data_IF_443410727858
#
_entry.id   IF_443410727858
#
_cell.length_a   1.000
_cell.length_b   1.000
_cell.length_c   1.000
_cell.angle_alpha   90.00
_cell.angle_beta   90.00
_cell.angle_gamma   90.00
#
_symmetry.space_group_name_H-M   'P 1'
#
loop_
_entity.id
_entity.type
_entity.pdbx_description
1 polymer ?
#
# COMPACT_ATOMS: atom_id res chain seq x y z
N UNK A 1 24.61 10.86 -71.28
CA UNK A 1 23.80 12.04 -71.38
C UNK A 1 23.41 12.33 -70.08
N UNK A 2 23.49 13.52 -69.86
CA UNK A 2 23.25 14.06 -68.40
C UNK A 2 21.91 14.62 -68.06
N UNK A 3 21.51 14.35 -66.51
CA UNK A 3 20.67 15.27 -66.28
C UNK A 3 21.10 15.64 -65.52
N UNK A 4 20.97 16.87 -64.87
CA UNK A 4 21.38 17.41 -63.48
C UNK A 4 19.60 17.74 -62.81
N UNK A 5 19.76 17.24 -61.61
CA UNK A 5 18.53 18.23 -60.75
C UNK A 5 19.12 18.57 -59.76
N UNK A 6 18.41 20.36 -59.43
CA UNK A 6 18.91 21.11 -58.40
C UNK A 6 18.16 20.76 -56.76
N UNK A 7 19.27 21.14 -56.24
CA UNK A 7 19.10 21.24 -54.66
C UNK A 7 18.52 22.24 -54.44
N UNK A 8 17.43 22.58 -53.75
CA UNK A 8 16.89 24.25 -53.59
C UNK A 8 17.37 24.23 -51.70
N UNK A 9 18.15 25.06 -51.10
CA UNK A 9 18.41 25.55 -49.90
C UNK A 9 17.02 25.86 -48.84
N UNK A 10 16.56 25.14 -48.27
CA UNK A 10 15.43 26.58 -47.39
C UNK A 10 16.53 26.67 -45.87
N UNK A 11 16.33 27.83 -45.52
CA UNK A 11 16.83 28.57 -44.96
C UNK A 11 16.10 28.38 -43.64
N UNK A 12 16.46 28.05 -42.26
CA UNK A 12 15.63 28.50 -41.06
C UNK A 12 15.29 29.78 -40.76
N UNK A 13 13.87 30.22 -40.90
CA UNK A 13 13.45 31.22 -40.14
C UNK A 13 13.32 31.16 -38.67
N UNK A 14 13.46 32.15 -37.69
CA UNK A 14 14.01 32.64 -36.78
C UNK A 14 12.78 32.20 -35.87
N UNK A 15 12.73 31.55 -34.58
CA UNK A 15 11.57 31.62 -33.66
C UNK A 15 11.49 32.90 -32.70
N UNK A 16 10.32 33.24 -32.81
CA UNK A 16 10.41 34.91 -31.67
C UNK A 16 9.80 34.00 -30.16
N UNK A 17 10.60 34.82 -29.68
CA UNK A 17 10.68 34.25 -27.65
C UNK A 17 9.16 35.37 -27.28
N UNK A 18 8.46 34.81 -27.56
CA UNK A 18 7.00 35.35 -26.27
C UNK A 18 7.64 35.75 -25.01
N UNK A 19 7.96 36.61 -24.37
CA UNK A 19 8.04 37.11 -22.99
C UNK A 19 6.51 37.08 -22.40
N UNK A 20 6.25 36.69 -21.16
CA UNK A 20 5.38 37.12 -20.17
C UNK A 20 5.71 38.18 -19.62
N UNK A 21 5.26 39.09 -19.59
CA UNK A 21 5.38 40.18 -18.53
C UNK A 21 4.53 40.31 -17.36
N UNK A 22 4.68 39.90 -16.38
CA UNK A 22 3.95 39.78 -15.25
C UNK A 22 3.81 41.49 -14.59
N UNK A 23 3.21 42.13 -14.72
CA UNK A 23 2.63 43.22 -14.51
C UNK A 23 1.95 43.21 -12.82
N UNK A 24 3.00 43.60 -12.16
CA UNK A 24 2.48 43.64 -10.41
C UNK A 24 2.02 45.02 -10.36
N UNK A 25 0.64 45.76 -10.55
CA UNK A 25 0.04 46.82 -10.18
C UNK A 25 0.24 46.93 -8.55
N UNK A 26 0.51 47.37 -7.91
CA UNK A 26 -0.07 48.16 -6.50
C UNK A 26 -0.80 49.07 -6.23
N UNK A 27 -1.73 48.39 -5.88
CA UNK A 27 -2.80 49.29 -5.17
C UNK A 27 -2.56 49.76 -4.04
N UNK A 28 -2.23 50.78 -3.33
CA UNK A 28 -2.57 50.97 -1.88
C UNK A 28 -3.78 51.38 -1.44
N UNK A 29 -4.60 50.96 -0.39
CA UNK A 29 -5.39 51.43 -0.32
C UNK A 29 -5.56 51.58 1.27
N UNK A 30 -5.23 52.26 2.00
CA UNK A 30 -5.31 52.25 3.69
C UNK A 30 -6.56 52.77 3.99
N UNK A 31 -7.32 51.28 5.02
CA UNK A 31 -8.65 51.60 5.88
C UNK A 31 -8.38 51.29 7.01
N UNK A 32 -8.09 52.16 7.67
CA UNK A 32 -8.36 51.56 9.31
C UNK A 32 -9.47 50.56 9.82
N UNK A 33 -9.37 49.61 10.21
CA UNK A 33 -9.83 49.01 11.27
C UNK A 33 -9.33 48.73 12.37
N UNK A 34 -10.04 49.45 13.22
CA UNK A 34 -9.87 49.43 15.02
C UNK A 34 -10.33 47.92 15.64
N UNK A 35 -9.63 47.33 16.53
CA UNK A 35 -10.12 46.22 16.75
C UNK A 35 -10.80 46.49 18.25
N UNK A 36 -12.33 46.52 18.33
CA UNK A 36 -13.42 46.28 18.92
C UNK A 36 -13.13 45.63 20.45
N UNK A 37 -12.53 45.95 21.57
CA UNK A 37 -12.71 45.07 22.95
C UNK A 37 -13.67 45.15 23.41
N UNK A 38 -14.22 43.95 23.46
CA UNK A 38 -15.57 43.61 24.21
C UNK A 38 -14.97 43.00 25.52
N UNK A 39 -14.91 44.15 26.44
CA UNK A 39 -15.24 43.64 27.91
C UNK A 39 -16.81 42.93 28.38
N UNK A 40 -16.86 41.61 28.52
CA UNK A 40 -17.98 41.10 28.89
C UNK A 40 -17.62 41.18 30.51
N UNK A 41 -18.48 42.34 31.21
CA UNK A 41 -18.61 42.43 32.70
C UNK A 41 -19.06 41.64 33.42
N UNK A 42 -18.81 40.54 34.10
CA UNK A 42 -19.42 39.63 35.10
C UNK A 42 -20.12 40.50 36.46
N UNK A 43 -21.68 40.50 36.19
CA UNK A 43 -22.22 40.90 38.07
C UNK A 43 -21.63 39.90 38.73
N UNK A 44 -21.69 40.28 39.62
CA UNK A 44 -21.36 39.72 41.23
C UNK A 44 -22.74 39.23 42.01
N UNK A 45 -22.52 38.78 42.52
CA UNK A 45 -23.64 38.13 43.96
C UNK A 45 -25.01 38.21 43.25
N UNK A 46 -25.46 36.98 43.59
CA UNK A 46 -26.93 36.31 44.68
C UNK A 46 -26.25 35.51 45.68
N UNK A 47 -26.47 35.85 46.84
CA UNK A 47 -26.28 34.68 48.10
C UNK A 47 -27.04 33.68 48.07
N UNK A 48 -26.33 32.24 48.32
CA UNK A 48 -26.69 31.27 48.96
C UNK A 48 -27.92 31.42 50.13
N UNK A 49 -28.89 30.13 49.65
CA UNK A 49 -29.45 29.48 50.83
C UNK A 49 -29.07 28.43 51.53
N UNK A 50 -28.90 28.29 52.67
CA UNK A 50 -28.34 26.79 53.57
C UNK A 50 -29.57 26.05 53.56
N UNK A 51 -29.11 24.98 52.62
CA UNK A 51 -30.42 23.37 53.59
C UNK A 51 -30.30 22.75 54.13
N UNK A 52 -30.32 22.73 55.47
CA UNK A 52 -30.38 21.79 56.86
C UNK A 52 -29.95 20.66 56.42
N UNK A 53 -29.06 19.96 57.58
CA UNK A 53 -29.06 18.93 57.87
C UNK A 53 -30.06 18.05 58.39
N UNK A 54 -30.62 17.25 57.88
CA UNK A 54 -31.81 16.06 58.24
C UNK A 54 -30.85 14.96 58.71
N UNK A 55 -30.13 15.05 59.75
CA UNK A 55 -29.97 13.47 60.67
C UNK A 55 -31.17 12.51 60.58
N UNK A 56 -31.19 11.94 60.12
CA UNK A 56 -32.25 10.38 59.86
C UNK A 56 -31.19 9.57 60.90
N UNK A 57 -31.25 8.66 62.03
CA UNK A 57 -31.05 7.68 62.82
C UNK A 57 -30.94 6.74 62.27
N UNK A 58 -29.86 5.66 62.19
CA UNK A 58 -29.72 4.32 62.17
C UNK A 58 -30.99 3.24 62.87
N UNK A 59 -31.38 2.48 62.30
CA UNK A 59 -32.15 1.26 62.73
C UNK A 59 -31.36 0.31 61.45
N UNK A 60 -30.84 -0.96 62.10
CA UNK A 60 -31.06 -2.18 61.90
C UNK A 60 -31.23 -2.75 60.35
N UNK A 61 -30.16 -3.63 59.94
CA UNK A 61 -29.59 -4.49 59.20
C UNK A 61 -30.68 -5.52 59.43
N UNK A 62 -30.98 -6.27 57.96
CA UNK A 62 -31.16 -7.37 57.96
C UNK A 62 -30.45 -7.69 56.98
N UNK A 63 -29.43 -9.27 56.81
CA UNK A 63 -29.38 -10.39 55.93
C UNK A 63 -28.49 -10.00 54.87
N UNK A 64 -27.46 -10.65 54.65
CA UNK A 64 -26.78 -10.97 53.27
C UNK A 64 -27.08 -11.61 52.47
N UNK A 65 -27.38 -10.41 51.10
CA UNK A 65 -27.63 -11.25 50.08
C UNK A 65 -26.41 -11.21 49.64
N UNK A 66 -25.74 -11.96 48.92
CA UNK A 66 -24.38 -12.48 48.31
C UNK A 66 -24.15 -11.77 47.01
N UNK A 67 -23.37 -10.75 47.08
CA UNK A 67 -23.05 -10.04 45.75
C UNK A 67 -22.71 -10.98 45.28
N UNK A 68 -23.15 -11.62 43.80
CA UNK A 68 -21.97 -12.24 42.91
C UNK A 68 -21.05 -11.13 42.54
N UNK A 69 -19.99 -11.88 41.95
CA UNK A 69 -18.77 -10.93 41.36
C UNK A 69 -19.00 -10.79 39.90
N UNK A 70 -19.16 -9.58 39.80
CA UNK A 70 -19.16 -9.28 38.49
C UNK A 70 -17.85 -9.54 38.01
N UNK A 71 -17.42 -10.93 38.27
CA UNK A 71 -16.39 -11.11 37.40
C UNK A 71 -16.65 -11.51 35.91
N UNK A 72 -17.33 -11.25 34.88
CA UNK A 72 -17.52 -11.57 33.58
C UNK A 72 -16.28 -10.76 33.11
N UNK A 73 -14.95 -11.82 33.07
CA UNK A 73 -13.94 -11.73 32.42
C UNK A 73 -14.42 -11.92 31.37
N UNK A 74 -14.24 -10.50 30.36
CA UNK A 74 -13.86 -10.12 28.61
C UNK A 74 -13.21 -11.35 28.58
N UNK A 75 -13.56 -12.28 28.45
CA UNK A 75 -12.78 -13.23 27.41
C UNK A 75 -13.13 -12.90 26.19
N UNK A 76 -12.27 -11.98 25.50
CA UNK A 76 -12.41 -11.58 23.67
C UNK A 76 -12.76 -13.19 23.67
N UNK A 77 -13.78 -13.52 22.67
CA UNK A 77 -14.15 -14.67 21.85
C UNK A 77 -13.14 -14.32 21.24
N UNK A 78 -12.43 -14.95 20.63
CA UNK A 78 -11.68 -15.18 19.43
C UNK A 78 -12.93 -15.11 18.20
N UNK A 79 -12.98 -13.64 17.83
CA UNK A 79 -14.30 -13.64 16.86
C UNK A 79 -13.41 -14.05 15.61
N UNK A 80 -14.19 -15.07 14.67
CA UNK A 80 -13.73 -15.51 13.53
C UNK A 80 -13.37 -14.95 12.43
N UNK A 81 -12.90 -13.71 12.26
CA UNK A 81 -12.37 -12.87 11.58
C UNK A 81 -11.75 -13.04 10.51
N UNK A 82 -11.51 -12.93 8.84
CA UNK A 82 -10.43 -12.98 7.67
C UNK A 82 -9.29 -12.17 7.87
N UNK A 83 -8.16 -11.96 8.37
CA UNK A 83 -7.41 -10.93 8.17
C UNK A 83 -6.33 -11.10 6.92
N UNK A 84 -5.99 -10.16 6.15
CA UNK A 84 -5.09 -10.18 5.38
C UNK A 84 -3.78 -9.76 5.59
N UNK A 85 -3.01 -10.67 5.71
CA UNK A 85 -1.65 -10.53 6.50
C UNK A 85 -0.70 -10.96 5.26
N UNK A 86 -0.54 -11.99 5.18
CA UNK A 86 -0.09 -12.84 4.07
C UNK A 86 -0.40 -13.40 3.26
N UNK A 87 0.40 -13.69 1.85
CA UNK A 87 -0.36 -14.48 1.17
C UNK A 87 -0.76 -16.05 1.21
N UNK A 88 0.46 -16.32 2.02
CA UNK A 88 -0.02 -17.86 2.90
C UNK A 88 -0.76 -18.15 3.41
N UNK A 89 -1.86 -17.31 4.17
CA UNK A 89 -2.65 -17.06 5.04
C UNK A 89 -3.49 -17.91 4.47
N UNK A 90 -3.84 -17.89 2.87
CA UNK A 90 -4.55 -18.30 2.16
C UNK A 90 -4.39 -19.41 0.86
N UNK A 91 -5.41 -20.59 0.77
CA UNK A 91 -4.64 -21.55 -0.40
C UNK A 91 -5.14 -21.20 -1.62
N UNK A 92 -4.62 -21.74 -2.39
CA UNK A 92 -4.38 -21.19 -4.19
C UNK A 92 -5.68 -21.14 -4.97
N UNK A 93 -7.35 -21.62 -4.47
CA UNK A 93 -8.66 -21.68 -4.77
C UNK A 93 -8.87 -20.32 -4.31
N UNK A 94 -8.60 -19.77 -2.67
CA UNK A 94 -9.17 -18.43 -2.72
C UNK A 94 -8.52 -17.92 -2.96
N UNK A 95 -6.62 -17.70 -3.29
CA UNK A 95 -6.26 -16.48 -4.18
C UNK A 95 -6.34 -16.03 -4.96
N UNK A 96 -7.22 -16.91 -6.13
CA UNK A 96 -7.87 -16.91 -7.61
C UNK A 96 -9.26 -16.47 -7.37
N UNK A 97 -9.70 -16.78 -6.27
CA UNK A 97 -11.07 -15.78 -6.46
C UNK A 97 -11.14 -14.85 -5.95
N UNK A 98 -10.48 -14.18 -5.13
CA UNK A 98 -9.98 -12.93 -4.77
C UNK A 98 -9.29 -11.80 -6.21
N UNK A 99 -8.60 -12.74 -6.94
CA UNK A 99 -8.07 -12.12 -8.38
C UNK A 99 -9.42 -12.26 -9.23
N UNK A 100 -10.02 -13.13 -9.43
CA UNK A 100 -11.24 -13.23 -10.50
C UNK A 100 -12.46 -12.48 -9.96
N UNK A 101 -12.71 -12.14 -8.87
CA UNK A 101 -13.52 -10.53 -8.14
C UNK A 101 -12.85 -9.55 -8.32
N UNK A 102 -11.83 -8.81 -8.37
CA UNK A 102 -11.00 -8.13 -8.74
C UNK A 102 -11.14 -7.38 -10.03
N UNK A 103 -11.58 -8.80 -11.33
CA UNK A 103 -11.30 -8.72 -12.53
C UNK A 103 -13.08 -8.25 -12.51
N UNK A 104 -13.80 -8.76 -12.25
CA UNK A 104 -15.39 -8.51 -12.31
C UNK A 104 -15.46 -7.06 -11.50
N UNK A 105 -15.10 -6.68 -10.57
CA UNK A 105 -14.91 -5.27 -9.60
C UNK A 105 -14.62 -4.11 -10.84
N UNK A 106 -13.55 -4.66 -11.08
CA UNK A 106 -12.50 -3.51 -12.16
C UNK A 106 -13.82 -3.01 -13.03
N UNK A 107 -14.22 -4.27 -14.03
CA UNK A 107 -15.14 -4.03 -14.78
C UNK A 107 -16.69 -3.30 -14.56
N UNK A 108 -17.03 -3.60 -13.49
CA UNK A 108 -18.19 -3.01 -12.78
C UNK A 108 -17.70 -1.34 -13.03
N UNK A 109 -17.17 -0.79 -12.25
CA UNK A 109 -16.45 0.38 -11.94
C UNK A 109 -16.33 1.27 -13.12
N UNK A 110 -15.83 0.43 -14.42
CA UNK A 110 -14.93 0.79 -15.63
C UNK A 110 -16.45 1.49 -16.13
N UNK A 111 -17.36 0.26 -16.26
CA UNK A 111 -18.67 0.82 -16.78
C UNK A 111 -19.13 2.19 -16.30
N UNK A 112 -18.67 2.72 -15.12
CA UNK A 112 -19.62 3.54 -14.86
C UNK A 112 -20.65 3.64 -13.66
N UNK A 113 -21.10 2.25 -13.77
CA UNK A 113 -21.72 1.48 -12.36
C UNK A 113 -21.34 1.99 -11.02
N UNK A 114 -22.24 2.64 -10.42
CA UNK A 114 -22.07 3.03 -9.00
C UNK A 114 -23.39 2.77 -8.17
N UNK A 115 -23.80 1.85 -8.55
CA UNK A 115 -24.99 0.57 -7.73
C UNK A 115 -24.39 0.06 -7.05
N UNK A 116 -23.52 -0.39 -7.40
CA UNK A 116 -22.62 -1.89 -6.22
C UNK A 116 -22.09 -1.10 -5.34
N UNK A 117 -22.50 -1.20 -4.12
CA UNK A 117 -22.37 -0.10 -3.11
C UNK A 117 -22.35 -1.07 -1.93
N UNK A 118 -21.31 -2.28 -1.49
CA UNK A 118 -21.38 -3.77 -0.73
C UNK A 118 -20.55 -2.71 1.04
N UNK A 119 -20.14 -1.91 0.96
CA UNK A 119 -19.35 -0.87 1.91
C UNK A 119 -20.03 0.37 2.44
N UNK A 120 -21.50 0.04 1.77
CA UNK A 120 -22.48 1.45 2.55
C UNK A 120 -22.42 1.48 4.20
N UNK A 121 -21.93 2.67 4.63
CA UNK A 121 -22.34 2.62 5.83
C UNK A 121 -21.17 1.76 6.84
N UNK A 122 -20.38 1.45 6.21
CA UNK A 122 -18.53 0.79 6.72
C UNK A 122 -17.62 1.90 6.56
N UNK A 123 -16.94 1.57 7.81
CA UNK A 123 -15.79 2.56 8.02
C UNK A 123 -14.35 1.82 8.16
N UNK A 124 -13.74 2.11 7.31
CA UNK A 124 -11.42 1.93 7.54
C UNK A 124 -11.04 3.02 7.92
N UNK A 125 -10.43 2.46 8.99
CA UNK A 125 -9.21 3.02 9.78
C UNK A 125 -7.98 2.83 8.79
N UNK A 126 -7.12 3.87 8.23
CA UNK A 126 -5.65 3.74 7.39
C UNK A 126 -4.70 3.78 8.43
N UNK A 127 -3.95 3.36 9.11
CA UNK A 127 -3.18 3.54 9.64
C UNK A 127 -1.58 3.59 8.81
N UNK A 128 -0.49 4.89 8.96
CA UNK A 128 -0.02 4.97 8.25
C UNK A 128 1.55 5.45 8.81
N UNK A 129 2.23 4.52 9.41
CA UNK A 129 3.35 4.69 10.04
C UNK A 129 4.67 5.47 9.21
N UNK A 130 4.33 5.36 8.06
CA UNK A 130 5.03 6.20 6.82
C UNK A 130 3.97 6.35 5.71
N UNK A 131 4.51 7.81 5.36
CA UNK A 131 3.08 8.05 3.99
C UNK A 131 3.60 7.41 2.54
N UNK A 132 2.41 7.29 2.18
CA UNK A 132 2.53 6.82 0.89
C UNK A 132 1.29 7.19 0.29
N UNK A 133 1.57 8.19 -0.62
CA UNK A 133 0.99 8.52 -1.83
C UNK A 133 -0.50 7.42 -2.24
N UNK A 134 0.33 6.53 -3.43
CA UNK A 134 -0.09 5.02 -4.19
C UNK A 134 -1.17 4.24 -2.90
N UNK A 135 -0.40 3.86 -1.95
CA UNK A 135 -1.20 3.25 -0.96
C UNK A 135 -2.67 3.69 -0.16
N UNK A 136 -2.50 5.25 0.16
CA UNK A 136 -3.27 5.98 0.56
C UNK A 136 -4.59 6.31 -0.17
N UNK A 137 -3.85 6.77 -1.34
CA UNK A 137 -5.33 6.96 -2.58
C UNK A 137 -6.10 5.61 -3.13
N UNK A 138 -5.58 4.80 -3.46
CA UNK A 138 -6.20 3.82 -3.74
C UNK A 138 -6.86 2.86 -2.67
N UNK A 139 -6.55 2.66 -1.56
CA UNK A 139 -7.47 2.03 -0.25
C UNK A 139 -8.61 3.43 -0.44
N UNK A 140 -8.65 4.42 -0.12
CA UNK A 140 -9.15 5.48 0.19
C UNK A 140 -10.81 5.88 -0.96
N UNK A 141 -9.79 6.05 -2.34
CA UNK A 141 -10.62 5.87 -3.08
C UNK A 141 -11.63 4.57 -3.54
N UNK A 142 -10.69 3.28 -3.72
CA UNK A 142 -11.45 2.03 -3.68
C UNK A 142 -12.47 1.70 -2.34
N UNK A 143 -12.09 2.06 -1.31
CA UNK A 143 -13.02 2.21 -0.84
C UNK A 143 -14.84 2.61 -0.60
N UNK A 144 -14.09 4.16 -0.85
CA UNK A 144 -15.20 5.29 -1.25
C UNK A 144 -16.13 4.93 -2.42
N UNK A 145 -15.40 4.41 -3.90
CA UNK A 145 -16.46 3.45 -4.90
C UNK A 145 -17.02 2.70 -4.44
N UNK A 146 -17.00 1.72 -3.32
CA UNK A 146 -17.80 0.98 -3.32
C UNK A 146 -18.73 0.87 -2.08
N UNK A 147 -18.95 2.54 -1.43
CA UNK A 147 -19.58 2.81 -0.76
C UNK A 147 -19.30 3.54 0.39
N UNK A 148 -17.92 2.94 0.91
CA UNK A 148 -17.53 3.27 2.46
C UNK A 148 -17.01 4.16 3.03
N UNK A 149 -16.35 4.47 3.77
CA UNK A 149 -15.67 6.04 4.41
C UNK A 149 -14.59 5.34 5.21
N UNK A 150 -13.06 5.85 4.42
CA UNK A 150 -11.81 5.68 5.06
C UNK A 150 -11.37 6.99 5.60
N UNK A 151 -10.80 6.50 6.87
CA UNK A 151 -9.61 7.69 7.77
C UNK A 151 -8.40 7.43 7.80
N UNK A 152 -7.96 8.79 7.13
CA UNK A 152 -6.63 8.10 7.26
C UNK A 152 -5.63 8.94 8.39
N UNK A 153 -5.08 8.16 9.14
CA UNK A 153 -4.21 8.08 10.38
C UNK A 153 -2.87 8.12 10.27
N UNK A 154 -1.91 9.44 10.13
CA UNK A 154 -1.20 9.73 9.59
C UNK A 154 0.09 9.42 11.11
N UNK A 155 1.32 9.53 10.76
CA UNK A 155 2.64 9.22 11.60
C UNK A 155 2.28 10.06 13.01
N UNK A 156 1.60 11.05 13.02
CA UNK A 156 1.40 12.27 13.70
C UNK A 156 0.04 12.57 14.56
N UNK A 157 -0.68 11.65 13.79
CA UNK A 157 -1.85 11.03 14.65
C UNK A 157 -1.88 10.33 15.87
N UNK A 158 -1.22 9.22 15.07
CA UNK A 158 -1.17 7.94 15.44
C UNK A 158 -0.07 7.37 16.78
N UNK A 159 1.00 7.97 16.46
CA UNK A 159 2.36 7.66 16.96
C UNK A 159 2.34 6.23 17.71
N UNK A 160 2.25 5.14 17.08
CA UNK A 160 1.72 3.78 17.24
C UNK A 160 2.87 2.94 18.04
N UNK A 161 2.84 2.25 19.12
CA UNK A 161 4.27 1.86 19.67
C UNK A 161 5.33 3.07 20.42
N UNK A 162 4.94 4.49 20.19
CA UNK A 162 5.69 5.56 20.89
C UNK A 162 5.15 5.81 21.91
N UNK A 163 3.84 6.57 22.24
CA UNK A 163 2.78 7.27 22.67
C UNK A 163 1.18 6.54 23.28
N UNK A 164 1.30 5.51 22.21
CA UNK A 164 0.34 4.37 22.77
C UNK A 164 0.66 3.14 22.11
N UNK A 165 0.38 1.93 23.01
CA UNK A 165 0.82 0.49 22.83
C UNK A 165 -0.04 0.36 21.89
N UNK A 166 0.43 -0.91 21.01
CA UNK A 166 -0.17 -1.13 19.53
C UNK A 166 -1.64 -1.99 20.00
N UNK A 167 -1.57 -2.59 20.23
CA UNK A 167 -3.08 -3.49 21.46
C UNK A 167 -3.81 -2.74 21.95
N UNK A 168 -3.74 -1.47 22.69
CA UNK A 168 -4.85 -0.72 22.66
C UNK A 168 -5.41 0.32 21.64
N UNK A 169 -4.28 0.57 20.84
CA UNK A 169 -4.92 1.30 19.54
C UNK A 169 -5.70 0.33 18.77
N UNK A 170 -5.55 -0.78 18.52
CA UNK A 170 -6.37 -2.19 17.83
C UNK A 170 -7.54 -2.06 18.62
N UNK A 171 -8.05 -2.42 19.96
CA UNK A 171 -8.75 -2.24 20.59
C UNK A 171 -9.83 -1.03 20.63
N UNK A 172 -9.17 0.00 20.35
CA UNK A 172 -10.10 1.64 20.15
C UNK A 172 -10.73 1.59 18.95
N UNK A 173 -9.55 1.26 17.56
CA UNK A 173 -9.96 1.38 16.45
C UNK A 173 -11.45 0.03 15.84
N UNK A 174 -11.48 -0.84 16.68
CA UNK A 174 -11.95 -2.01 16.09
C UNK A 174 -13.33 -1.55 16.88
N UNK A 175 -13.75 -0.32 18.02
CA UNK A 175 -14.85 -0.18 18.01
C UNK A 175 -15.62 0.94 17.28
N UNK A 176 -14.70 1.28 16.55
CA UNK A 176 -15.03 2.99 15.55
C UNK A 176 -15.03 2.44 13.80
N UNK A 177 -14.41 1.49 13.88
CA UNK A 177 -14.38 1.14 12.12
C UNK A 177 -14.54 -0.49 11.91
N UNK A 178 -15.10 -0.81 10.88
CA UNK A 178 -15.62 -2.17 10.17
C UNK A 178 -14.10 -3.16 9.59
N UNK A 179 -13.04 -2.10 9.74
CA UNK A 179 -12.15 -2.77 9.04
C UNK A 179 -10.77 -1.79 9.31
N UNK A 180 -9.76 -2.19 9.80
CA UNK A 180 -8.03 -1.47 10.05
C UNK A 180 -7.40 -1.87 8.70
N UNK A 181 -6.69 -1.02 7.86
CA UNK A 181 -5.24 -1.42 7.24
C UNK A 181 -4.27 -0.35 7.72
N UNK A 182 -3.22 -1.43 7.65
CA UNK A 182 -2.18 -0.46 8.16
C UNK A 182 -1.17 -0.85 7.56
N UNK A 183 -0.10 0.25 7.30
CA UNK A 183 1.24 0.22 6.28
C UNK A 183 2.15 0.81 7.55
N UNK A 184 2.95 -0.60 8.07
CA UNK A 184 3.82 -0.13 8.83
C UNK A 184 5.34 -0.21 8.95
N UNK A 185 6.27 -0.13 9.87
CA UNK A 185 7.77 -0.96 9.81
C UNK A 185 7.57 -1.88 10.16
N UNK A 186 7.40 -2.44 11.17
CA UNK A 186 8.18 -3.76 11.65
C UNK A 186 6.80 -4.58 11.45
N UNK A 187 7.08 -5.65 10.86
CA UNK A 187 6.12 -6.58 10.62
C UNK A 187 5.61 -6.94 11.80
N UNK A 188 5.97 -7.40 13.38
CA UNK A 188 5.58 -7.33 14.01
C UNK A 188 4.14 -6.18 14.49
N UNK A 189 4.14 -4.90 13.76
CA UNK A 189 3.15 -4.21 14.28
C UNK A 189 2.04 -4.62 13.97
N UNK A 190 1.81 -5.16 12.57
CA UNK A 190 0.97 -5.76 11.81
C UNK A 190 0.41 -6.99 12.38
N UNK A 191 1.58 -7.71 12.82
CA UNK A 191 0.74 -9.16 13.62
C UNK A 191 -0.20 -8.57 15.09
N UNK A 192 0.53 -8.07 15.75
CA UNK A 192 0.23 -6.96 17.09
C UNK A 192 -1.47 -6.67 16.88
N UNK A 193 -2.02 -5.39 15.92
CA UNK A 193 -2.84 -5.45 15.36
C UNK A 193 -3.82 -6.10 14.70
N UNK A 194 -3.22 -7.00 14.53
CA UNK A 194 -4.13 -8.00 13.88
C UNK A 194 -5.08 -9.42 15.56
N UNK A 195 -3.65 -9.45 16.31
CA UNK A 195 -4.34 -9.98 17.22
C UNK A 195 -5.17 -9.69 18.57
N UNK A 196 -4.81 -7.88 17.95
CA UNK A 196 -5.88 -7.36 19.30
C UNK A 196 -7.15 -6.54 18.36
N UNK A 197 -7.62 -6.76 17.13
CA UNK A 197 -8.44 -6.02 16.96
C UNK A 197 -9.54 -7.37 16.92
N UNK A 198 -10.82 -6.54 17.28
CA UNK A 198 -11.91 -7.88 16.62
C UNK A 198 -12.72 -7.50 14.89
N UNK A 199 -11.94 -6.60 14.67
CA UNK A 199 -12.50 -6.59 12.64
C UNK A 199 -11.29 -6.66 12.50
N UNK A 200 -11.33 -7.12 10.64
CA UNK A 200 -10.41 -7.46 9.69
C UNK A 200 -9.25 -6.47 10.08
N UNK A 201 -8.28 -7.27 9.63
CA UNK A 201 -6.80 -6.38 9.47
C UNK A 201 -6.06 -6.77 8.20
N UNK A 202 -5.93 -5.45 7.09
CA UNK A 202 -5.35 -5.79 6.30
C UNK A 202 -4.04 -5.02 6.09
N UNK A 203 -2.75 -5.81 5.53
CA UNK A 203 -1.35 -5.16 5.67
C UNK A 203 -1.19 -4.89 4.16
N UNK A 204 -1.07 -2.94 4.36
CA UNK A 204 -0.67 -2.48 3.40
C UNK A 204 0.66 -2.28 3.33
N UNK A 205 1.50 -2.67 4.01
CA UNK A 205 3.00 -3.14 3.70
C UNK A 205 3.87 -3.68 5.00
N UNK A 206 4.49 -3.96 4.95
CA UNK A 206 5.79 -4.01 6.71
C UNK A 206 7.24 -3.93 5.42
N UNK A 207 8.17 -3.98 6.52
CA UNK A 207 9.53 -4.64 6.18
C UNK A 207 9.21 -6.07 5.84
N UNK A 208 8.69 -6.83 6.17
CA UNK A 208 8.54 -8.41 5.45
C UNK A 208 7.96 -8.41 4.38
N UNK A 209 6.34 -8.12 4.14
CA UNK A 209 6.36 -8.15 2.68
C UNK A 209 5.23 -7.06 2.56
N UNK A 210 4.38 -7.12 1.29
CA UNK A 210 3.42 -6.12 0.34
C UNK A 210 2.30 -7.28 -0.17
N UNK A 211 1.92 -7.74 0.90
CA UNK A 211 0.43 -9.01 0.25
C UNK A 211 -0.29 -8.25 -0.96
N UNK A 212 -0.45 -6.28 -1.24
CA UNK A 212 -1.31 -6.23 -1.82
C UNK A 212 -0.95 -5.66 -3.04
N UNK A 213 0.31 -5.56 -2.98
CA UNK A 213 0.96 -5.00 -4.02
C UNK A 213 1.33 -6.38 -4.95
N UNK A 214 1.76 -7.93 -4.53
CA UNK A 214 1.81 -9.07 -5.34
C UNK A 214 0.28 -9.64 -5.49
N UNK A 215 -0.81 -9.14 -5.17
CA UNK A 215 -1.94 -9.39 -5.73
C UNK A 215 -2.49 -8.50 -6.68
N UNK A 216 -2.12 -7.15 -6.61
CA UNK A 216 -2.23 -6.20 -8.03
C UNK A 216 -0.65 -6.69 -9.20
N UNK A 217 -0.36 -7.41 -8.65
CA UNK A 217 1.20 -7.64 -9.54
C UNK A 217 0.24 -9.30 -10.69
N UNK A 218 -0.09 -10.00 -9.50
CA UNK A 218 -0.42 -11.04 -10.13
C UNK A 218 -1.83 -11.21 -10.92
N UNK A 219 -3.08 -9.84 -10.82
CA UNK A 219 -3.95 -9.58 -11.45
C UNK A 219 -3.73 -9.07 -12.80
N UNK A 220 -2.24 -8.08 -12.76
CA UNK A 220 -1.67 -7.71 -13.48
C UNK A 220 -1.53 -8.57 -14.82
N UNK A 221 -0.86 -10.28 -14.78
CA UNK A 221 -0.06 -10.70 -15.23
C UNK A 221 -1.42 -11.48 -16.13
N UNK A 222 -2.56 -11.95 -15.18
CA UNK A 222 -3.58 -12.78 -15.78
C UNK A 222 -3.96 -11.96 -16.95
N UNK A 223 -3.95 -10.49 -16.60
CA UNK A 223 -4.53 -9.64 -17.82
C UNK A 223 -3.79 -9.25 -19.33
N UNK A 224 -2.59 -9.21 -18.86
CA UNK A 224 -1.54 -8.61 -20.00
C UNK A 224 -0.57 -10.22 -20.49
N UNK A 225 -0.23 -10.97 -19.23
CA UNK A 225 0.11 -12.10 -20.23
C UNK A 225 -0.59 -13.32 -20.07
N UNK A 226 -2.11 -13.47 -19.49
CA UNK A 226 -3.06 -14.70 -19.70
C UNK A 226 -2.99 -15.48 -18.55
N UNK A 227 -1.45 -15.55 -17.51
CA UNK A 227 -1.64 -16.49 -16.49
C UNK A 227 -0.59 -16.01 -15.25
N UNK A 228 -0.73 -16.52 -14.87
CA UNK A 228 0.56 -16.59 -13.48
C UNK A 228 1.11 -18.03 -13.21
N UNK A 229 0.10 -19.06 -13.55
CA UNK A 229 1.19 -20.55 -13.22
C UNK A 229 1.84 -20.29 -14.72
N UNK A 230 3.12 -21.46 -14.37
CA UNK A 230 4.44 -21.44 -15.92
C UNK A 230 5.04 -20.53 -16.46
N UNK A 231 4.76 -19.18 -15.57
CA UNK A 231 5.37 -18.35 -15.98
C UNK A 231 6.62 -18.18 -15.81
N UNK A 232 7.75 -17.32 -16.36
CA UNK A 232 9.07 -17.35 -15.39
C UNK A 232 8.97 -15.47 -15.01
N UNK A 233 8.87 -15.47 -14.05
CA UNK A 233 9.18 -13.89 -13.80
C UNK A 233 10.60 -13.75 -13.22
N UNK A 234 11.31 -12.58 -13.37
CA UNK A 234 12.52 -12.61 -12.94
C UNK A 234 12.64 -10.93 -12.45
N UNK A 235 12.97 -11.12 -11.15
CA UNK A 235 13.30 -9.56 -10.50
C UNK A 235 14.87 -9.69 -10.24
N UNK A 236 14.87 -8.72 -10.98
CA UNK A 236 16.10 -7.93 -10.57
C UNK A 236 16.59 -6.50 -10.07
N UNK A 237 17.42 -6.92 -8.45
CA UNK A 237 17.73 -6.11 -7.64
C UNK A 237 17.63 -6.18 -6.55
N UNK A 238 17.12 -5.46 -5.04
CA UNK A 238 17.05 -6.04 -4.17
C UNK A 238 16.37 -6.98 -3.48
N UNK A 239 16.95 -7.89 -2.49
CA UNK A 239 15.95 -9.06 -1.77
C UNK A 239 15.14 -8.42 -1.05
N UNK A 240 14.63 -7.79 -1.44
CA UNK A 240 13.48 -6.80 -0.44
C UNK A 240 12.30 -7.39 0.03
N UNK A 241 11.40 -6.54 0.54
CA UNK A 241 9.83 -7.22 1.03
C UNK A 241 8.99 -7.32 -0.33
N UNK A 242 9.81 -7.05 -1.18
CA UNK A 242 8.96 -7.37 -2.70
C UNK A 242 9.00 -8.32 -3.21
N UNK A 243 10.50 -9.15 -2.81
CA UNK A 243 10.89 -10.47 -3.38
C UNK A 243 10.53 -11.51 -2.57
N UNK A 244 10.37 -11.06 -0.95
CA UNK A 244 9.65 -11.28 -0.11
C UNK A 244 7.94 -12.23 -0.39
N UNK A 245 7.27 -10.78 -1.06
CA UNK A 245 5.85 -10.99 -1.59
C UNK A 245 6.14 -12.22 -2.52
N UNK A 246 7.08 -12.52 -3.96
CA UNK A 246 7.42 -12.87 -4.77
C UNK A 246 7.22 -14.43 -4.78
N UNK A 247 7.90 -14.63 -3.48
CA UNK A 247 8.38 -15.81 -2.87
C UNK A 247 6.94 -16.56 -1.95
N UNK A 248 6.75 -15.79 -1.43
CA UNK A 248 5.47 -16.03 -0.39
C UNK A 248 4.41 -16.68 -1.85
N UNK A 249 4.17 -15.64 -3.03
CA UNK A 249 2.65 -16.03 -4.22
C UNK A 249 3.44 -17.34 -4.40
N UNK A 250 5.14 -17.61 -4.94
CA UNK A 250 4.98 -18.84 -5.55
C UNK A 250 5.53 -20.26 -4.51
N UNK A 251 5.00 -19.79 -3.16
CA UNK A 251 4.92 -20.93 -2.39
C UNK A 251 2.86 -21.20 -2.37
N UNK A 252 2.46 -20.69 -3.45
CA UNK A 252 0.70 -20.76 -3.30
C UNK A 252 0.45 -21.11 -5.00
N UNK A 253 0.67 -20.66 -5.62
CA UNK A 253 0.96 -20.82 -7.10
C UNK A 253 1.61 -21.10 -8.09
N UNK A 254 1.93 -22.08 -8.71
CA UNK A 254 3.10 -22.73 -9.34
C UNK A 254 3.61 -21.50 -10.69
N UNK A 255 4.83 -21.02 -10.32
CA UNK A 255 5.58 -20.56 -11.35
C UNK A 255 6.88 -20.43 -11.22
N UNK A 256 7.58 -19.98 -11.93
CA UNK A 256 9.52 -20.23 -12.28
C UNK A 256 9.79 -18.80 -11.39
N UNK A 257 10.46 -18.72 -10.74
CA UNK A 257 10.92 -17.09 -9.66
C UNK A 257 11.90 -17.28 -9.91
N UNK A 258 12.91 -15.93 -10.42
CA UNK A 258 14.01 -15.72 -10.72
C UNK A 258 14.62 -14.74 -9.52
N UNK A 259 14.87 -14.37 -8.13
CA UNK A 259 15.66 -12.74 -7.65
C UNK A 259 16.89 -12.95 -8.12
N UNK A 260 17.56 -12.22 -9.21
CA UNK A 260 19.21 -11.77 -9.88
C UNK A 260 19.13 -10.58 -9.00
N UNK A 261 19.99 -10.16 -8.00
CA UNK A 261 20.72 -9.49 -6.63
C UNK A 261 22.12 -9.36 -6.44
N UNK A 262 23.05 -8.42 -6.41
CA UNK A 262 24.20 -8.74 -6.03
C UNK A 262 24.16 -9.04 -5.14
N UNK A 263 25.95 -9.71 -4.79
CA UNK A 263 25.72 -10.47 -3.37
C UNK A 263 26.09 -10.12 -2.61
N UNK A 264 25.17 -10.41 -1.17
CA UNK A 264 25.50 -9.80 -0.04
C UNK A 264 24.01 -9.30 0.20
N UNK A 265 22.78 -9.08 -0.63
CA UNK A 265 21.78 -8.30 -1.25
C UNK A 265 20.51 -9.48 -1.50
N UNK A 266 21.19 -11.17 -0.79
CA UNK A 266 19.92 -11.61 -1.11
C UNK A 266 18.57 -11.47 -0.40
N UNK A 267 17.36 -12.12 -1.22
CA UNK A 267 16.35 -11.99 -0.16
C UNK A 267 16.54 -12.83 1.58
N UNK A 268 15.58 -12.91 2.54
CA UNK A 268 15.71 -13.47 3.73
C UNK A 268 15.54 -15.31 3.30
N UNK A 269 16.84 -15.72 3.79
CA UNK A 269 16.83 -17.05 3.28
C UNK A 269 16.03 -17.96 4.28
N UNK A 270 15.11 -17.71 5.17
CA UNK A 270 13.93 -18.57 5.57
C UNK A 270 12.71 -18.67 4.91
N UNK A 271 12.58 -17.17 4.02
CA UNK A 271 11.17 -16.94 3.63
C UNK A 271 11.63 -17.43 1.52
N UNK A 272 12.81 -18.06 1.32
CA UNK A 272 13.83 -18.55 0.43
C UNK A 272 13.10 -20.47 0.54
N UNK A 273 13.42 -20.68 2.18
CA UNK A 273 13.49 -22.40 1.97
C UNK A 273 11.99 -22.31 2.03
N UNK A 274 10.96 -21.07 2.67
CA UNK A 274 9.56 -21.47 2.97
C UNK A 274 8.94 -22.24 1.85
N UNK A 275 9.35 -21.21 0.58
CA UNK A 275 9.17 -20.94 -0.68
C UNK A 275 9.27 -21.99 -1.39
N UNK A 276 10.25 -22.59 -1.39
CA UNK A 276 11.30 -24.55 -1.88
C UNK A 276 10.54 -25.47 -1.10
N UNK A 277 9.98 -24.91 0.23
CA UNK A 277 9.10 -25.96 1.02
C UNK A 277 8.35 -26.32 0.05
N UNK A 278 7.32 -26.00 0.01
CA UNK A 278 5.92 -25.61 -0.65
C UNK A 278 6.06 -26.73 -2.04
N UNK A 279 7.32 -26.81 -2.58
CA UNK A 279 7.59 -27.80 -3.91
C UNK A 279 6.77 -27.44 -4.83
N UNK A 280 5.71 -26.89 -5.03
CA UNK A 280 5.05 -26.10 -5.97
C UNK A 280 5.93 -25.50 -7.87
N UNK A 281 6.65 -24.65 -7.18
CA UNK A 281 7.33 -23.66 -7.87
C UNK A 281 8.77 -24.10 -8.15
N UNK A 282 9.26 -23.50 -9.25
CA UNK A 282 10.88 -23.25 -9.48
C UNK A 282 11.19 -21.62 -8.98
N UNK A 283 12.43 -22.07 -7.63
CA UNK A 283 12.80 -20.92 -6.99
C UNK A 283 14.52 -20.67 -7.17
N UNK A 284 14.98 -19.68 -7.99
CA UNK A 284 16.42 -19.69 -8.48
C UNK A 284 17.00 -18.23 -7.51
N UNK A 285 18.14 -17.92 -6.64
CA UNK A 285 18.58 -17.01 -6.37
C UNK A 285 19.80 -16.71 -7.37
N UNK A 286 20.34 -16.09 -8.03
CA UNK A 286 21.58 -15.45 -8.97
C UNK A 286 21.96 -14.06 -8.65
N UNK A 287 23.47 -13.87 -9.15
CA UNK A 287 24.01 -13.13 -9.53
C UNK A 287 24.17 -12.55 -10.70
N UNK A 288 23.76 -13.77 -11.35
CA UNK A 288 23.86 -13.02 -13.19
C UNK A 288 22.49 -12.92 -13.67
N UNK A 289 22.60 -11.55 -14.05
CA UNK A 289 21.51 -10.66 -14.29
C UNK A 289 20.76 -11.34 -15.75
N UNK A 290 22.06 -11.07 -16.84
CA UNK A 290 21.76 -11.84 -18.15
C UNK A 290 21.28 -12.86 -18.48
N UNK A 291 21.90 -14.15 -17.66
CA UNK A 291 21.43 -15.54 -17.92
C UNK A 291 19.82 -15.17 -17.08
N UNK A 292 19.95 -14.70 -16.05
CA UNK A 292 18.38 -14.53 -15.30
C UNK A 292 16.90 -14.19 -16.76
N UNK A 293 17.58 -13.22 -17.03
CA UNK A 293 16.28 -12.84 -17.80
C UNK A 293 15.84 -13.56 -18.80
N UNK A 294 16.87 -14.38 -19.68
CA UNK A 294 16.78 -15.52 -21.24
C UNK A 294 15.50 -16.13 -20.75
N UNK A 295 13.94 -15.87 -21.44
CA UNK A 295 12.99 -16.27 -21.75
C UNK A 295 12.30 -16.13 -20.51
N UNK A 296 12.33 -14.48 -19.90
CA UNK A 296 11.36 -14.14 -18.83
C UNK A 296 10.31 -13.95 -19.57
N UNK A 297 9.27 -14.23 -19.05
CA UNK A 297 7.54 -13.50 -19.64
C UNK A 297 7.39 -12.64 -18.83
N UNK A 298 8.18 -11.81 -17.84
CA UNK A 298 7.99 -10.72 -17.01
C UNK A 298 9.63 -10.21 -16.53
N UNK A 299 9.99 -9.16 -16.86
CA UNK A 299 11.34 -8.77 -16.26
C UNK A 299 10.67 -7.67 -14.72
N UNK A 300 10.46 -7.53 -13.34
CA UNK A 300 10.30 -6.92 -12.27
C UNK A 300 11.25 -6.09 -11.67
N UNK A 301 11.53 -4.61 -11.21
CA UNK A 301 12.50 -3.82 -10.29
C UNK A 301 11.56 -2.98 -9.48
N UNK A 302 12.32 -3.10 -8.73
CA UNK A 302 12.33 -1.89 -7.29
C UNK A 302 13.47 -1.13 -7.38
N UNK A 303 13.49 0.04 -6.61
CA UNK A 303 14.33 0.95 -6.10
C UNK A 303 15.02 0.44 -5.40
N UNK A 304 16.39 0.69 -5.31
CA UNK A 304 17.38 0.19 -4.66
C UNK A 304 17.82 0.06 -3.54
N UNK A 305 17.08 1.65 -2.73
CA UNK A 305 17.30 2.24 -1.48
C UNK A 305 15.79 2.30 -1.34
N UNK A 306 14.89 1.56 -0.53
CA UNK A 306 13.90 1.54 0.30
C UNK A 306 13.49 3.31 1.32
N UNK A 307 12.16 3.66 1.17
CA UNK A 307 12.15 5.17 1.97
C UNK A 307 13.02 5.25 3.33
N UNK A 308 14.16 5.68 3.39
CA UNK A 308 14.49 5.80 5.08
C UNK A 308 16.47 5.23 5.10
N UNK A 309 16.61 4.66 3.66
CA UNK A 309 18.27 4.21 3.56
C UNK A 309 18.96 5.37 2.82
N UNK A 310 18.59 6.40 2.52
CA UNK A 310 19.57 7.60 2.13
C UNK A 310 20.91 7.26 2.17
N UNK A 311 20.82 7.25 3.55
CA UNK A 311 22.79 7.26 3.65
C UNK A 311 23.38 6.10 3.14
N UNK A 312 22.61 4.66 3.05
CA UNK A 312 23.24 3.61 1.92
C UNK A 312 23.12 3.77 0.09
N UNK A 313 22.12 4.90 -0.25
CA UNK A 313 22.18 5.34 -1.54
C UNK A 313 23.44 5.24 -2.27
N UNK A 314 24.02 5.84 -1.96
CA UNK A 314 25.33 6.04 -2.47
C UNK A 314 26.13 4.35 -3.12
N UNK A 315 26.36 3.78 -1.74
CA UNK A 315 27.07 2.65 -1.43
C UNK A 315 26.56 1.63 -2.28
N UNK A 316 24.72 1.60 -2.38
CA UNK A 316 23.90 0.68 -3.04
C UNK A 316 23.99 1.03 -4.57
N UNK A 317 24.54 2.33 -5.22
CA UNK A 317 24.79 2.59 -6.65
C UNK A 317 25.87 2.04 -7.30
N UNK A 318 26.61 1.87 -6.02
CA UNK A 318 27.97 1.13 -6.85
C UNK A 318 27.95 -0.43 -6.72
N UNK A 319 27.62 -0.99 -5.80
CA UNK A 319 27.14 -2.14 -5.41
C UNK A 319 25.91 -2.73 -6.19
N UNK A 320 25.10 -2.02 -6.73
CA UNK A 320 24.01 -2.17 -7.68
C UNK A 320 24.43 -2.07 -9.05
N UNK A 321 25.62 -1.94 -9.50
CA UNK A 321 26.04 -1.52 -11.41
C UNK A 321 25.99 -3.12 -11.81
N UNK A 322 25.28 -2.87 -12.89
CA UNK A 322 24.68 -3.80 -13.91
C UNK A 322 23.14 -4.67 -13.47
N UNK A 323 22.81 -4.08 -12.95
CA UNK A 323 21.49 -4.24 -12.47
C UNK A 323 20.59 -3.44 -12.59
N UNK A 324 20.92 -2.35 -13.36
CA UNK A 324 20.29 -1.96 -14.07
C UNK A 324 19.03 -2.32 -15.05
N UNK A 325 17.50 -2.07 -15.08
CA UNK A 325 17.09 -2.61 -16.15
C UNK A 325 17.19 -1.81 -17.78
N UNK A 326 17.61 -2.04 -18.29
CA UNK A 326 17.90 -1.32 -19.62
C UNK A 326 17.27 -1.80 -20.80
N UNK A 327 17.43 -1.30 -21.69
CA UNK A 327 16.79 -1.80 -23.11
C UNK A 327 17.53 -3.17 -23.97
N UNK A 328 18.75 -2.87 -23.46
CA UNK A 328 19.56 -4.32 -23.93
C UNK A 328 19.58 -5.64 -23.07
N UNK A 329 18.90 -5.07 -21.96
CA UNK A 329 18.68 -6.43 -20.70
C UNK A 329 16.93 -7.10 -21.63
N UNK A 330 15.99 -6.17 -21.32
CA UNK A 330 14.56 -6.17 -22.03
C UNK A 330 14.93 -6.81 -23.32
N UNK A 331 15.80 -6.73 -24.30
CA UNK A 331 16.06 -7.49 -25.79
C UNK A 331 16.18 -8.54 -25.45
N UNK A 332 17.62 -8.86 -24.23
CA UNK A 332 18.00 -10.61 -23.75
C UNK A 332 16.81 -11.66 -23.27
N UNK A 333 16.07 -10.78 -22.46
CA UNK A 333 14.35 -11.35 -22.34
C UNK A 333 13.96 -11.77 -22.79
N UNK A 334 14.00 -11.21 -24.44
CA UNK A 334 12.70 -10.98 -25.37
C UNK A 334 12.00 -10.42 -25.78
N UNK A 335 11.31 -10.92 -27.02
CA UNK A 335 9.90 -9.67 -27.63
C UNK A 335 8.58 -10.08 -27.02
N UNK A 336 8.74 -10.76 -25.82
CA UNK A 336 7.32 -11.45 -25.45
C UNK A 336 7.20 -10.57 -23.82
N UNK A 337 8.33 -10.39 -23.18
CA UNK A 337 8.90 -9.77 -22.17
C UNK A 337 8.08 -8.66 -21.37
N UNK A 338 7.53 -8.28 -20.81
CA UNK A 338 6.42 -7.32 -19.99
C UNK A 338 7.81 -7.01 -18.98
N UNK A 339 7.63 -5.65 -18.45
CA UNK A 339 8.83 -5.03 -17.95
C UNK A 339 7.39 -4.22 -16.67
N UNK A 340 7.63 -4.70 -15.25
CA UNK A 340 6.84 -4.17 -14.35
C UNK A 340 7.99 -3.71 -12.83
N UNK A 341 7.20 -2.45 -12.52
CA UNK A 341 7.63 -1.95 -11.55
C UNK A 341 6.30 -1.82 -10.22
N UNK A 342 6.77 -1.26 -8.97
CA UNK A 342 5.58 -1.22 -8.29
C UNK A 342 6.16 0.34 -7.77
N UNK A 343 6.53 0.80 -8.02
CA UNK A 343 7.03 2.18 -7.97
C UNK A 343 7.01 2.61 -6.67
N UNK A 344 7.81 4.08 -6.20
CA UNK A 344 8.23 5.17 -6.97
C UNK A 344 9.10 4.03 -8.39
N UNK A 345 9.49 4.43 -9.39
CA UNK A 345 10.88 4.70 -9.97
C UNK A 345 11.89 5.43 -10.01
N UNK A 346 13.27 5.37 -9.77
CA UNK A 346 14.35 6.18 -9.53
C UNK A 346 14.52 5.94 -11.03
N UNK A 347 14.36 6.66 -12.12
CA UNK A 347 14.78 6.42 -13.62
C UNK A 347 15.85 7.15 -14.07
N UNK A 348 16.80 6.33 -14.83
CA UNK A 348 18.12 6.09 -14.93
C UNK A 348 19.41 5.49 -13.68
N UNK A 349 18.59 5.32 -12.39
CA UNK A 349 19.16 4.35 -11.45
C UNK A 349 18.98 3.09 -11.47
N UNK A 350 17.75 2.34 -11.26
CA UNK A 350 17.19 0.94 -11.24
C UNK A 350 16.98 0.19 -12.35
N UNK A 351 16.17 1.27 -13.28
CA UNK A 351 15.39 0.93 -14.44
C UNK A 351 15.72 2.43 -15.39
N UNK A 352 15.77 2.22 -16.77
CA UNK A 352 15.93 3.82 -17.60
C UNK A 352 14.39 4.14 -18.12
N UNK A 353 14.61 5.33 -18.54
CA UNK A 353 13.23 5.99 -18.75
C UNK A 353 12.91 4.80 -20.65
N UNK A 354 13.60 4.42 -21.16
CA UNK A 354 13.30 4.27 -22.17
C UNK A 354 12.46 2.78 -22.08
N UNK A 355 12.77 2.15 -20.85
CA UNK A 355 12.20 0.81 -20.36
C UNK A 355 10.94 1.37 -19.97
N UNK A 356 10.79 1.97 -18.84
CA UNK A 356 9.60 2.12 -18.14
C UNK A 356 8.70 3.32 -19.62
N UNK A 357 9.12 3.91 -20.48
CA UNK A 357 8.61 4.32 -21.25
C UNK A 357 7.72 3.36 -22.93
N UNK A 358 8.36 2.08 -22.51
CA UNK A 358 8.15 1.13 -23.97
C UNK A 358 6.75 0.07 -24.23
N UNK A 359 6.56 -0.24 -25.13
CA UNK A 359 5.47 -0.56 -25.26
C UNK A 359 5.18 -1.57 -24.34
N UNK A 360 5.70 -2.85 -24.06
CA UNK A 360 5.60 -3.76 -22.86
C UNK A 360 6.17 -3.40 -21.49
N UNK A 361 6.05 -2.37 -21.12
CA UNK A 361 5.87 -1.77 -20.01
C UNK A 361 4.62 -1.53 -19.11
N UNK A 362 4.21 -2.10 -18.55
CA UNK A 362 2.97 -3.03 -17.66
C UNK A 362 2.76 -2.11 -16.21
N UNK A 363 3.68 -1.37 -16.33
CA UNK A 363 3.84 -0.24 -14.80
C UNK A 363 2.23 0.60 -14.16
N UNK A 364 2.18 1.67 -15.47
CA UNK A 364 0.91 2.00 -15.01
C UNK A 364 -0.62 1.23 -15.01
N UNK A 365 -0.79 -0.08 -15.87
CA UNK A 365 -1.76 -0.75 -15.47
C UNK A 365 -1.91 -1.89 -14.19
N UNK A 366 -0.18 -1.99 -13.99
CA UNK A 366 0.00 -2.32 -12.19
C UNK A 366 0.00 -2.02 -11.02
N UNK A 367 0.06 0.15 -11.46
CA UNK A 367 -0.44 0.93 -10.57
C UNK A 367 -2.01 0.86 -10.18
N UNK A 368 -2.47 0.96 -11.27
CA UNK A 368 -3.66 1.35 -11.29
C UNK A 368 -4.31 -0.32 -10.51
N UNK A 369 -4.40 -1.58 -10.82
CA UNK A 369 -4.68 -3.16 -10.46
C UNK A 369 -4.67 -2.83 -8.88
N UNK A 370 -3.30 -2.11 -8.17
CA UNK A 370 -3.67 -1.94 -7.06
C UNK A 370 -5.27 -1.25 -5.79
N UNK A 371 -5.50 -0.70 -7.10
CA UNK A 371 -7.09 -0.19 -6.60
C UNK A 371 -7.77 -1.57 -6.13
N UNK A 372 -7.86 -1.95 -7.54
CA UNK A 372 -9.01 -3.14 -7.58
C UNK A 372 -8.33 -4.21 -6.95
N UNK A 373 -7.07 -4.77 -6.70
CA UNK A 373 -7.29 -6.36 -5.82
C UNK A 373 -7.27 -5.43 -4.77
N UNK A 374 -7.06 -4.09 -4.12
CA UNK A 374 -7.43 -3.79 -2.95
C UNK A 374 -8.97 -4.63 -2.47
N UNK A 375 -9.74 -3.44 -3.58
CA UNK A 375 -11.29 -3.54 -3.53
C UNK A 375 -11.66 -5.37 -3.40
N UNK A 376 -11.05 -6.23 -4.12
CA UNK A 376 -11.56 -7.54 -4.10
C UNK A 376 -10.97 -8.41 -2.57
N UNK A 377 -9.41 -8.01 -1.69
CA UNK A 377 -9.37 -8.44 -1.05
C UNK A 377 -10.38 -7.50 0.47
N UNK A 378 -10.47 -6.41 -0.16
CA UNK A 378 -11.41 -5.47 1.31
C UNK A 378 -13.11 -6.64 1.14
N UNK A 379 -13.83 -6.83 0.12
CA UNK A 379 -14.35 -7.58 -0.06
C UNK A 379 -14.78 -9.10 0.57
N UNK A 380 -13.34 -9.56 0.45
CA UNK A 380 -13.52 -10.78 0.61
C UNK A 380 -13.30 -11.09 2.14
N UNK A 381 -12.33 -10.05 2.58
CA UNK A 381 -12.03 -9.87 4.64
C UNK A 381 -13.63 -9.60 5.21
N UNK A 382 -14.31 -8.79 4.25
CA UNK A 382 -15.55 -8.15 4.79
C UNK A 382 -17.06 -9.05 4.96
N UNK A 383 -16.60 -9.94 4.19
CA UNK A 383 -17.91 -11.26 3.64
C UNK A 383 -18.68 -10.54 2.76
N UNK A 384 -18.54 -9.88 1.99
CA UNK A 384 -19.31 -8.69 1.13
C UNK A 384 -19.29 -8.66 -0.48
#
# INVERSE_FOLDING_TARGET
MAAAAAAAAITPQSASSIRYEANFLSSRTSSLFRPHSLTFSVPHSLSSPCIRRHIISAHAAPSATTASPLSSAFSLEKVDKKDFLHITDYDKSTILKILDRAIEVKALLKSGDRSFQPFKGKTMAMIFAKPSMRTRVSFETGFSLLGGHAIYLGPDDIQMGKREETRDIARVLCRYNDIIMARVFAHQDILDLAKYASVPVVNGLTDYNHPCQIMADALTMIEHVGSIEGTKVVYVGDGNNIVHSWLLLAAVIPFHFVCACPKGFEPDQKTVEKARAAGISKIEITNDVKDAVIGADVVYSDVWASMGQKEEAEHRRKVFQGFQVDETLMKLAGPKAYFMHCLPAERGVEVTDGVIEAPNSIVFPQAENRMHAQNAIMLHVLDA
#
